data_IF_089809899916
#
_entry.id   IF_089809899916
#
_cell.length_a   1.000
_cell.length_b   1.000
_cell.length_c   1.000
_cell.angle_alpha   90.00
_cell.angle_beta   90.00
_cell.angle_gamma   90.00
#
_symmetry.space_group_name_H-M   'P 1'
#
loop_
_entity.id
_entity.type
_entity.pdbx_description
1 polymer ?
#
# COMPACT_ATOMS: atom_id res chain seq x y z
N UNK A 1 18.10 10.63 5.78
CA UNK A 1 17.70 9.34 6.35
C UNK A 1 18.91 9.11 7.37
N UNK A 2 19.84 8.55 7.10
CA UNK A 2 20.99 7.86 7.86
C UNK A 2 21.35 8.39 9.16
N UNK A 3 22.03 9.90 8.81
CA UNK A 3 22.20 10.50 10.30
C UNK A 3 20.97 10.89 11.23
N UNK A 4 20.00 11.16 11.16
CA UNK A 4 18.33 11.25 11.50
C UNK A 4 18.23 9.72 12.39
N UNK A 5 18.50 8.79 11.84
CA UNK A 5 18.48 8.11 12.40
C UNK A 5 19.30 7.74 13.40
N UNK A 6 21.13 7.78 13.29
CA UNK A 6 21.48 7.26 14.34
C UNK A 6 21.55 8.41 15.65
N UNK A 7 20.58 9.79 16.10
CA UNK A 7 19.94 10.46 17.19
C UNK A 7 19.17 9.41 17.75
N UNK A 8 18.67 8.71 17.08
CA UNK A 8 17.22 8.04 17.27
C UNK A 8 17.36 6.41 18.12
N UNK A 9 18.75 5.82 17.69
CA UNK A 9 18.68 4.18 17.45
C UNK A 9 20.04 3.75 17.81
N UNK A 10 20.86 3.40 18.39
CA UNK A 10 21.67 2.73 19.04
C UNK A 10 22.17 2.03 18.02
N UNK A 11 21.94 1.19 17.06
CA UNK A 11 22.73 0.84 15.45
C UNK A 11 21.71 1.04 14.88
N UNK A 12 22.60 1.52 13.66
CA UNK A 12 22.05 2.16 12.55
C UNK A 12 23.23 1.63 11.15
N UNK A 13 22.65 1.06 10.41
CA UNK A 13 22.71 0.62 8.93
C UNK A 13 22.03 1.14 7.95
N UNK A 14 22.24 2.01 7.09
CA UNK A 14 21.84 2.27 5.92
C UNK A 14 22.39 1.96 4.30
N UNK A 15 22.04 1.52 3.42
CA UNK A 15 22.68 1.24 2.39
C UNK A 15 21.96 0.85 1.31
N UNK A 16 22.34 1.45 0.04
CA UNK A 16 21.42 1.59 -1.12
C UNK A 16 21.90 0.07 -1.70
N UNK A 17 21.10 -1.00 -1.90
CA UNK A 17 21.15 -2.63 -2.40
C UNK A 17 19.53 -2.98 -3.73
N UNK A 18 20.12 -3.91 -4.27
CA UNK A 18 18.90 -4.10 -4.92
C UNK A 18 17.92 -4.57 -4.09
N UNK A 19 16.59 -4.41 -4.88
CA UNK A 19 15.60 -5.35 -3.49
C UNK A 19 15.83 -6.52 -4.11
N UNK A 20 15.32 -7.45 -2.44
CA UNK A 20 15.45 -8.97 -2.17
C UNK A 20 13.99 -9.08 -3.91
N UNK A 21 14.06 -10.63 -2.91
CA UNK A 21 12.66 -11.19 -3.49
C UNK A 21 11.59 -11.04 -2.38
N UNK A 22 11.04 -10.14 -2.75
CA UNK A 22 9.85 -10.05 -1.98
C UNK A 22 8.53 -11.15 -1.98
N UNK A 23 8.87 -11.76 -2.85
CA UNK A 23 7.41 -12.81 -2.84
C UNK A 23 8.16 -13.88 -1.58
N UNK A 24 9.02 -13.52 -1.07
CA UNK A 24 9.87 -14.68 0.10
C UNK A 24 9.26 -14.95 1.14
N UNK A 25 9.93 -15.77 2.23
CA UNK A 25 9.45 -15.33 3.23
C UNK A 25 10.75 -14.43 4.00
N UNK A 26 10.46 -13.44 4.57
CA UNK A 26 9.56 -13.12 5.63
C UNK A 26 8.04 -12.12 5.06
N UNK A 27 8.34 -12.03 3.63
CA UNK A 27 7.39 -10.53 3.32
C UNK A 27 6.26 -11.03 2.74
N UNK A 28 5.85 -12.27 1.63
CA UNK A 28 5.18 -13.22 1.06
C UNK A 28 4.33 -12.17 0.18
N UNK A 29 5.06 -10.99 -0.52
CA UNK A 29 4.23 -10.18 -1.33
C UNK A 29 3.82 -11.01 -2.30
N UNK A 30 2.80 -10.29 -3.24
CA UNK A 30 2.29 -11.09 -4.63
C UNK A 30 3.36 -10.24 -5.83
N UNK A 31 4.71 -9.37 -5.62
CA UNK A 31 5.45 -9.31 -6.35
C UNK A 31 6.47 -9.47 -6.17
N UNK A 32 7.74 -9.81 -6.66
CA UNK A 32 9.18 -10.14 -6.53
C UNK A 32 9.38 -8.40 -6.12
N UNK A 33 8.94 -7.56 -6.42
CA UNK A 33 9.47 -5.75 -5.68
C UNK A 33 8.41 -5.02 -5.89
N UNK A 34 9.48 -3.71 -5.44
CA UNK A 34 8.70 -2.10 -5.15
C UNK A 34 9.47 -1.43 -5.70
N UNK A 35 10.22 -1.73 -7.01
CA UNK A 35 10.74 -0.77 -7.93
C UNK A 35 9.76 -0.49 -9.28
N UNK A 36 9.88 0.13 -9.86
CA UNK A 36 9.06 0.94 -11.18
C UNK A 36 8.71 2.43 -11.22
N UNK A 37 7.61 2.01 -11.70
CA UNK A 37 6.70 3.46 -11.22
C UNK A 37 5.96 3.77 -10.20
N UNK A 38 6.81 3.98 -8.84
CA UNK A 38 6.29 4.52 -7.43
C UNK A 38 5.14 5.34 -7.47
N UNK A 39 4.14 5.30 -7.11
CA UNK A 39 3.44 6.38 -6.46
C UNK A 39 2.92 6.52 -5.06
N UNK A 40 2.08 7.91 -4.53
CA UNK A 40 1.83 8.11 -3.68
C UNK A 40 0.18 7.91 -3.26
N UNK A 41 -0.21 7.44 -2.65
CA UNK A 41 -1.69 7.70 -3.12
C UNK A 41 -2.80 7.70 -1.49
N UNK A 42 -2.84 8.82 -1.86
CA UNK A 42 -4.33 9.33 -0.52
C UNK A 42 -5.38 9.16 -0.79
N UNK A 43 -6.31 8.32 -0.28
CA UNK A 43 -7.79 8.15 -0.74
C UNK A 43 -8.54 8.19 0.93
N UNK A 44 -9.83 8.82 0.46
CA UNK A 44 -10.81 9.30 1.61
C UNK A 44 -10.14 10.37 2.62
N UNK A 45 -10.34 9.29 3.92
CA UNK A 45 -9.17 9.96 5.59
C UNK A 45 -9.88 10.11 6.41
N UNK A 46 -10.18 10.63 7.43
CA UNK A 46 -10.64 10.57 8.96
C UNK A 46 -11.80 11.38 8.73
N UNK A 47 -12.18 12.41 7.91
CA UNK A 47 -13.30 12.80 7.76
C UNK A 47 -14.34 12.20 7.08
N UNK A 48 -14.24 10.78 6.64
CA UNK A 48 -15.12 9.89 6.16
C UNK A 48 -15.28 9.11 7.49
N UNK A 49 -14.58 8.59 8.60
CA UNK A 49 -14.99 8.31 10.15
C UNK A 49 -15.80 9.00 11.04
N UNK A 50 -15.09 10.23 10.83
CA UNK A 50 -15.94 10.77 12.42
C UNK A 50 -16.15 12.40 11.58
N UNK A 51 -16.62 13.08 12.55
CA UNK A 51 -17.56 12.62 13.96
C UNK A 51 -18.76 11.65 13.36
N UNK A 52 -19.35 11.74 12.71
CA UNK A 52 -20.50 10.87 11.48
C UNK A 52 -19.92 10.07 10.49
N UNK A 53 -19.75 8.89 10.55
CA UNK A 53 -19.53 7.85 9.41
C UNK A 53 -20.13 7.95 8.43
N UNK A 54 -19.06 8.55 7.22
CA UNK A 54 -19.71 8.17 5.26
C UNK A 54 -19.53 6.77 5.16
N UNK A 55 -20.24 6.34 4.74
CA UNK A 55 -20.64 4.76 4.57
C UNK A 55 -19.92 4.94 2.89
N UNK A 56 -18.52 5.00 2.66
CA UNK A 56 -17.93 5.49 1.53
C UNK A 56 -17.19 4.48 0.98
N UNK A 57 -16.75 3.51 0.07
CA UNK A 57 -16.48 2.46 -0.33
C UNK A 57 -15.29 2.35 -1.39
N UNK A 58 -13.94 2.21 -1.48
CA UNK A 58 -13.19 2.65 -2.63
C UNK A 58 -12.80 1.13 -3.00
N UNK A 59 -11.96 0.90 -4.11
CA UNK A 59 -12.29 -0.14 -4.74
C UNK A 59 -10.69 -0.05 -5.79
N UNK A 60 -9.36 -0.81 -4.95
CA UNK A 60 -8.10 -0.88 -5.12
C UNK A 60 -7.49 -0.55 -6.27
N UNK A 61 -8.07 -1.71 -7.33
CA UNK A 61 -8.23 -1.81 -9.14
C UNK A 61 -8.42 -0.35 -9.76
N UNK A 62 -9.71 0.80 -8.95
CA UNK A 62 -9.79 1.94 -9.74
C UNK A 62 -9.04 3.05 -9.60
N UNK A 63 -8.39 2.36 -8.35
CA UNK A 63 -7.14 3.41 -7.42
C UNK A 63 -6.09 3.19 -7.90
N UNK A 64 -5.88 2.15 -8.68
CA UNK A 64 -4.54 2.03 -9.27
C UNK A 64 -4.77 2.09 -10.68
N UNK A 65 -5.93 2.03 -11.34
CA UNK A 65 -6.05 3.04 -12.67
C UNK A 65 -6.26 4.42 -13.13
N UNK A 66 -6.72 5.20 -11.54
CA UNK A 66 -6.07 6.54 -11.49
C UNK A 66 -4.78 6.92 -11.32
N UNK A 67 -4.15 6.20 -10.45
CA UNK A 67 -2.34 6.34 -10.44
C UNK A 67 -1.81 5.86 -11.73
N UNK A 68 -2.37 5.93 -12.75
CA UNK A 68 -1.67 5.68 -14.07
C UNK A 68 -1.08 4.50 -13.93
N UNK A 69 -1.03 3.59 -13.53
CA UNK A 69 -0.23 2.45 -13.83
C UNK A 69 -0.82 1.19 -14.72
N UNK A 70 -0.24 0.35 -15.08
CA UNK A 70 -0.49 -0.63 -15.82
C UNK A 70 -0.60 -2.21 -15.25
N UNK A 71 0.70 -2.06 -14.29
CA UNK A 71 -0.03 -3.19 -13.06
C UNK A 71 0.32 -2.58 -12.03
N UNK A 72 -0.16 -2.71 -11.05
CA UNK A 72 -0.27 -2.46 -9.37
C UNK A 72 0.09 -3.02 -8.44
N UNK A 73 1.15 -3.26 -7.57
CA UNK A 73 1.30 -3.83 -6.18
C UNK A 73 0.71 -2.87 -5.47
N UNK A 74 -0.16 -2.49 -5.01
CA UNK A 74 -0.62 -1.97 -3.98
C UNK A 74 -0.11 -2.35 -2.44
N UNK A 75 0.66 -1.66 -1.91
CA UNK A 75 1.20 -1.94 -0.08
C UNK A 75 0.59 -0.87 0.38
N UNK A 76 -0.34 -0.92 1.74
CA UNK A 76 -0.46 0.06 2.96
C UNK A 76 -1.25 -0.14 3.66
N UNK A 77 -1.44 0.70 4.91
CA UNK A 77 -2.57 0.67 5.83
C UNK A 77 -3.93 1.43 5.17
N UNK A 78 -4.74 0.87 5.78
CA UNK A 78 -6.34 1.25 5.71
C UNK A 78 -7.25 1.01 6.48
N UNK A 79 -8.64 0.94 6.12
CA UNK A 79 -9.97 0.62 7.07
C UNK A 79 -9.89 -0.69 5.64
N UNK A 80 -10.63 -1.71 6.72
CA UNK A 80 -11.30 -3.06 6.15
C UNK A 80 -12.72 -2.73 5.49
N UNK A 81 -12.82 -3.72 4.42
CA UNK A 81 -14.33 -3.37 3.67
C UNK A 81 -15.15 -4.23 4.90
N UNK A 82 -15.87 -2.92 5.56
CA UNK A 82 -16.94 -2.92 6.61
C UNK A 82 -18.39 -3.50 5.66
N UNK A 83 -18.59 -3.27 4.68
CA UNK A 83 -19.53 -4.06 4.04
C UNK A 83 -19.47 -5.36 3.61
N UNK A 84 -18.01 -6.30 3.56
CA UNK A 84 -17.79 -7.42 3.42
C UNK A 84 -18.04 -8.21 4.42
N UNK A 85 -17.13 -7.81 5.11
CA UNK A 85 -16.66 -7.98 6.80
C UNK A 85 -17.93 -8.22 8.18
N UNK A 86 -19.00 -6.81 7.69
CA UNK A 86 -20.07 -6.99 8.64
C UNK A 86 -19.58 -6.53 9.74
N UNK A 87 -17.96 -5.49 10.21
CA UNK A 87 -17.34 -4.88 10.93
C UNK A 87 -16.33 -4.29 11.03
N UNK A 88 -15.76 -3.58 11.69
CA UNK A 88 -14.76 -2.19 11.21
C UNK A 88 -13.49 -3.36 12.11
N UNK A 89 -12.62 -2.78 10.94
CA UNK A 89 -11.16 -3.48 10.69
C UNK A 89 -10.16 -2.54 10.39
N UNK A 90 -9.18 -3.24 10.97
CA UNK A 90 -7.48 -2.12 10.15
C UNK A 90 -7.68 -3.23 8.89
N UNK A 91 -6.75 -2.84 7.95
CA UNK A 91 -6.48 -3.43 6.62
C UNK A 91 -4.87 -3.08 6.32
N UNK A 92 -3.84 -4.28 6.75
CA UNK A 92 -2.41 -4.19 5.83
C UNK A 92 -2.70 -4.56 4.42
N UNK A 93 -3.28 -3.91 3.20
CA UNK A 93 -3.13 -4.45 2.36
C UNK A 93 -1.88 -5.05 1.24
N UNK A 94 -2.11 -5.71 0.56
CA UNK A 94 -0.85 -6.16 -0.22
C UNK A 94 -2.02 -7.24 -1.63
N UNK A 95 -2.24 -6.32 -2.41
CA UNK A 95 -2.95 -6.22 -3.96
C UNK A 95 -1.73 -6.23 -4.68
N UNK A 96 -2.08 -7.35 -5.75
CA UNK A 96 -1.67 -7.15 -7.14
C UNK A 96 -2.43 -7.39 -8.22
N UNK A 97 -2.63 -6.48 -9.07
CA UNK A 97 -3.70 -6.28 -10.35
C UNK A 97 -2.66 -5.81 -11.61
N UNK A 98 -2.69 -6.58 -12.69
CA UNK A 98 -2.15 -6.01 -14.09
C UNK A 98 -3.66 -6.03 -14.86
N UNK A 99 -3.19 -5.34 -15.80
CA UNK A 99 -4.40 -4.30 -17.01
C UNK A 99 -3.60 -4.79 -18.02
N UNK A 100 -4.76 -5.05 -19.09
CA UNK A 100 -4.09 -4.98 -20.68
C UNK A 100 -4.94 -4.01 -20.56
N UNK A 101 -4.00 -3.19 -21.07
CA UNK A 101 -4.20 -1.15 -21.32
C UNK A 101 -3.71 -1.30 -22.98
N UNK A 102 -4.46 -2.20 -23.78
CA UNK A 102 -4.93 -1.65 -24.80
C UNK A 102 -6.02 -1.04 -25.42
N UNK A 103 -5.94 -0.05 -25.37
CA UNK A 103 -7.03 1.18 -26.05
C UNK A 103 -6.69 1.65 -27.20
#
# INVERSE_FOLDING_TARGET
>A
LKQKLRENFANVNVTIVDCPDLTQSPFGLKARGICGSQRIVDVGGPGNLFPVIKKTTYKLDEICKTAELESCLAIGPGAGPVHLLGYNTEASLSLFSVWNIHH
#
